data_IF_336455841021
#
_entry.id   IF_336455841021
#
_cell.length_a   1.000
_cell.length_b   1.000
_cell.length_c   1.000
_cell.angle_alpha   90.00
_cell.angle_beta   90.00
_cell.angle_gamma   90.00
#
_symmetry.space_group_name_H-M   'P 1'
#
loop_
_entity.id
_entity.type
_entity.pdbx_description
1 polymer ?
#
# COMPACT_ATOMS: atom_id res chain seq x y z
N UNK A 1 4.29 8.78 -7.27
CA UNK A 1 4.60 9.23 -6.65
C UNK A 1 5.70 9.77 -5.90
N UNK A 2 5.94 10.65 -5.72
CA UNK A 2 7.07 10.82 -4.36
C UNK A 2 6.63 11.23 -3.02
N UNK A 3 7.59 11.45 -2.06
CA UNK A 3 7.50 11.65 -0.89
C UNK A 3 8.25 11.76 -0.17
N UNK A 4 8.69 12.26 1.63
CA UNK A 4 9.98 12.41 1.58
C UNK A 4 9.46 12.11 3.35
N UNK A 5 10.63 10.99 3.67
CA UNK A 5 10.33 10.74 4.88
C UNK A 5 11.77 11.02 6.01
N UNK A 6 12.31 11.87 7.33
CA UNK A 6 12.97 11.97 7.52
C UNK A 6 14.17 12.53 6.82
N UNK A 7 14.01 13.49 6.20
CA UNK A 7 15.07 14.30 5.12
C UNK A 7 15.17 13.66 3.67
N UNK A 8 14.53 12.10 3.45
CA UNK A 8 14.84 11.15 2.82
C UNK A 8 14.08 11.36 1.87
N UNK A 9 13.94 11.31 0.26
CA UNK A 9 12.94 11.20 -0.71
C UNK A 9 13.06 9.81 -1.32
N UNK A 10 11.91 9.76 -1.47
CA UNK A 10 11.15 8.41 -2.08
C UNK A 10 10.42 8.39 -3.25
N UNK A 11 10.37 7.62 -4.12
CA UNK A 11 9.35 7.33 -5.02
C UNK A 11 8.55 6.01 -4.85
N UNK A 12 7.10 5.73 -5.14
CA UNK A 12 6.15 4.70 -5.08
C UNK A 12 5.85 4.38 -7.14
N UNK A 13 6.15 3.42 -7.03
CA UNK A 13 5.44 3.15 -8.56
C UNK A 13 4.20 2.51 -8.47
N UNK A 14 4.14 1.96 -9.47
CA UNK A 14 2.80 1.38 -9.03
C UNK A 14 3.26 -0.60 -9.73
N UNK A 15 2.67 -1.10 -8.39
CA UNK A 15 2.57 -2.66 -8.60
C UNK A 15 2.21 -3.31 -10.01
N UNK A 16 2.62 -4.43 -10.19
CA UNK A 16 1.58 -5.17 -11.60
C UNK A 16 0.66 -5.32 -11.09
N UNK A 17 -0.46 -5.84 -12.13
CA UNK A 17 -2.06 -6.13 -11.54
C UNK A 17 -2.03 -7.53 -11.04
N UNK A 18 -1.55 -8.34 -11.15
CA UNK A 18 -0.73 -9.49 -10.36
C UNK A 18 -0.59 -9.72 -8.96
N UNK A 19 0.69 -8.74 -8.61
CA UNK A 19 1.05 -8.74 -7.38
C UNK A 19 -0.04 -8.02 -6.66
N UNK A 20 -0.56 -7.15 -7.05
CA UNK A 20 -1.78 -6.20 -6.37
C UNK A 20 -2.82 -6.86 -5.90
N UNK A 21 -3.36 -8.17 -7.08
CA UNK A 21 -4.51 -9.23 -6.49
C UNK A 21 -4.20 -10.07 -5.14
N UNK A 22 -2.19 -10.47 -5.56
CA UNK A 22 -2.47 -11.87 -4.30
C UNK A 22 -2.00 -11.02 -3.43
N UNK A 23 -1.23 -9.62 -3.27
CA UNK A 23 -1.26 -8.59 -2.23
C UNK A 23 -2.78 -8.72 -1.23
N UNK A 24 -4.08 -8.12 -2.15
CA UNK A 24 -5.09 -7.85 -1.73
C UNK A 24 -6.01 -8.94 -1.21
N UNK A 25 -5.46 -9.91 -2.07
CA UNK A 25 -6.25 -11.18 -1.21
C UNK A 25 -6.14 -11.59 -0.04
N UNK A 26 -4.56 -11.73 0.35
CA UNK A 26 -4.30 -12.22 1.46
C UNK A 26 -4.80 -10.80 2.50
N UNK A 27 -4.66 -9.67 2.18
CA UNK A 27 -5.45 -8.51 2.87
C UNK A 27 -7.13 -8.40 3.27
N UNK A 28 -7.51 -9.44 2.35
CA UNK A 28 -8.96 -9.64 2.42
C UNK A 28 -9.68 -10.05 3.69
N UNK A 29 -9.48 -10.52 4.65
CA UNK A 29 -10.18 -10.75 5.78
C UNK A 29 -10.16 -9.67 6.81
N UNK A 30 -9.08 -8.41 6.49
CA UNK A 30 -8.95 -6.82 6.85
C UNK A 30 -9.80 -5.94 6.86
N UNK A 31 -10.33 -5.68 5.22
CA UNK A 31 -10.21 -4.73 4.34
C UNK A 31 -11.10 -3.47 4.59
N UNK A 32 -11.78 -4.09 5.51
CA UNK A 32 -13.21 -2.98 6.57
C UNK A 32 -11.61 -2.03 7.23
N UNK A 33 -10.74 -2.71 8.05
CA UNK A 33 -10.30 -1.76 8.68
C UNK A 33 -8.90 -1.08 8.11
N UNK A 34 -8.55 -1.71 6.95
CA UNK A 34 -7.52 -1.31 5.95
C UNK A 34 -8.04 0.01 5.06
N UNK A 35 -9.28 0.16 5.14
CA UNK A 35 -9.97 1.04 4.26
C UNK A 35 -9.98 2.89 4.90
N UNK A 36 -9.43 2.40 6.04
CA UNK A 36 -8.77 3.82 6.42
C UNK A 36 -7.83 3.94 6.40
N UNK A 37 -6.61 3.25 6.39
CA UNK A 37 -5.12 3.62 5.78
C UNK A 37 -5.13 3.93 4.59
N UNK A 38 -6.26 3.87 3.56
CA UNK A 38 -6.08 4.44 2.56
C UNK A 38 -6.76 5.94 2.23
N UNK A 39 -7.08 6.20 3.37
CA UNK A 39 -7.70 7.68 3.67
C UNK A 39 -6.48 8.73 3.70
N UNK A 40 -6.94 9.21 2.02
CA UNK A 40 -6.12 10.53 1.72
C UNK A 40 -5.29 11.22 2.50
N UNK A 41 -6.51 11.65 3.23
CA UNK A 41 -6.31 13.13 4.67
C UNK A 41 -5.24 12.14 5.99
N UNK A 42 -5.43 10.83 5.83
CA UNK A 42 -4.98 10.70 6.84
C UNK A 42 -3.25 10.16 6.60
N UNK A 43 -2.26 10.94 7.91
CA UNK A 43 -1.07 10.80 7.14
C UNK A 43 -0.27 9.64 7.70
N UNK A 44 1.00 9.70 8.07
CA UNK A 44 1.42 7.60 7.71
C UNK A 44 0.89 7.52 9.13
N UNK A 45 0.96 8.24 10.27
CA UNK A 45 1.24 7.93 11.64
C UNK A 45 -0.63 6.92 11.75
N UNK A 46 -1.48 7.61 11.23
CA UNK A 46 -3.16 7.34 11.13
C UNK A 46 -3.05 5.93 10.62
N UNK A 47 -2.43 5.79 9.13
CA UNK A 47 -2.46 4.57 8.71
C UNK A 47 -1.71 3.65 8.76
N UNK A 48 -0.70 3.72 9.66
CA UNK A 48 0.07 2.86 9.88
C UNK A 48 -0.37 1.41 10.46
N UNK A 49 -1.27 2.40 11.65
CA UNK A 49 -2.16 1.22 12.75
C UNK A 49 -2.94 -0.04 12.32
N UNK A 50 -3.81 0.58 11.53
CA UNK A 50 -4.26 -0.34 10.36
C UNK A 50 -3.68 -1.18 9.44
N UNK A 51 -2.46 -0.66 9.02
CA UNK A 51 -1.84 -1.96 8.09
C UNK A 51 -0.88 -2.93 8.81
N UNK A 52 -0.46 -1.88 10.00
CA UNK A 52 0.97 -3.32 10.93
C UNK A 52 -0.61 -4.11 11.43
N UNK A 53 -1.44 -4.44 12.00
CA UNK A 53 -2.75 -4.84 12.59
C UNK A 53 -2.61 -5.89 11.63
N UNK A 54 -3.09 -5.64 10.36
CA UNK A 54 -3.09 -6.56 9.19
C UNK A 54 -2.18 -8.12 9.50
N UNK A 55 -0.88 -7.03 8.96
CA UNK A 55 0.00 -7.77 9.08
C UNK A 55 0.43 -8.84 10.07
N UNK A 56 0.18 -8.12 11.59
CA UNK A 56 0.44 -9.27 12.84
C UNK A 56 -0.69 -10.19 12.66
N UNK A 57 -1.78 -10.41 11.73
CA UNK A 57 -2.84 -11.42 12.09
C UNK A 57 -2.26 -12.67 11.11
N UNK A 58 -1.29 -12.73 9.87
CA UNK A 58 -0.93 -12.75 9.13
C UNK A 58 0.13 -14.29 9.75
N UNK A 59 0.29 -15.41 9.12
CA UNK A 59 1.88 -15.74 8.84
C UNK A 59 2.76 -14.96 8.52
N UNK A 60 4.04 -15.66 8.45
CA UNK A 60 5.15 -14.89 8.80
C UNK A 60 5.24 -14.96 7.15
N UNK A 61 4.83 -15.72 6.36
CA UNK A 61 4.76 -16.06 5.07
C UNK A 61 4.02 -15.28 4.23
N UNK A 62 2.81 -14.71 4.66
CA UNK A 62 1.91 -13.77 4.17
C UNK A 62 2.50 -12.70 4.17
N UNK A 63 2.84 -12.19 5.63
CA UNK A 63 3.20 -10.70 5.81
C UNK A 63 4.49 -10.63 5.05
N UNK A 64 5.45 -11.07 4.99
CA UNK A 64 6.81 -11.06 4.39
C UNK A 64 6.32 -11.19 3.03
N UNK A 65 5.03 -11.85 2.32
CA UNK A 65 4.74 -11.71 1.00
C UNK A 65 4.38 -9.89 0.59
N UNK A 66 3.00 -9.86 1.61
CA UNK A 66 2.84 -8.41 1.14
C UNK A 66 3.20 -7.20 2.07
N UNK A 67 4.30 -7.65 2.88
CA UNK A 67 5.07 -6.08 3.04
C UNK A 67 6.32 -5.91 2.40
N UNK A 68 7.42 -7.03 1.53
CA UNK A 68 8.20 -6.92 0.79
C UNK A 68 7.96 -6.73 -1.01
N UNK A 69 6.75 -6.94 -0.97
CA UNK A 69 5.95 -6.92 -2.00
C UNK A 69 5.32 -5.62 -2.31
N UNK A 70 4.81 -4.83 -1.19
CA UNK A 70 4.63 -3.28 -1.04
C UNK A 70 5.98 -2.22 -1.52
N UNK A 71 6.70 -2.91 -0.65
CA UNK A 71 8.08 -2.50 -0.79
C UNK A 71 9.01 -1.98 -2.16
N UNK A 72 8.86 -3.48 -2.53
CA UNK A 72 9.56 -3.96 -4.00
C UNK A 72 9.62 -2.71 -5.14
N UNK A 73 8.23 -1.89 -4.89
CA UNK A 73 8.11 -0.82 -6.06
C UNK A 73 8.60 0.27 -5.59
N UNK A 74 9.20 0.41 -4.48
CA UNK A 74 9.42 1.64 -4.29
C UNK A 74 11.10 2.28 -4.10
N UNK A 75 11.48 3.57 -4.73
CA UNK A 75 12.77 3.47 -4.67
C UNK A 75 13.28 4.76 -3.97
N UNK A 76 14.32 4.93 -3.48
CA UNK A 76 15.06 5.73 -2.50
C UNK A 76 15.88 6.79 -3.36
N UNK A 77 16.00 8.07 -3.20
CA UNK A 77 17.04 8.83 -4.00
C UNK A 77 18.24 8.78 -3.38
N UNK A 78 19.40 8.48 -4.35
CA UNK A 78 20.56 8.61 -3.92
C UNK A 78 21.34 9.50 -4.63
N UNK A 79 21.89 10.82 -4.01
CA UNK A 79 22.34 11.52 -5.23
C UNK A 79 21.42 11.94 -6.65
N UNK A 80 22.05 11.54 -7.34
CA UNK A 80 21.00 12.57 -8.68
C UNK A 80 20.29 10.73 -9.35
N UNK A 81 20.48 9.78 -8.75
CA UNK A 81 20.19 8.40 -9.25
C UNK A 81 18.82 8.04 -7.80
N UNK A 82 18.22 6.59 -8.45
CA UNK A 82 17.41 6.14 -7.55
C UNK A 82 17.89 4.49 -7.42
N UNK A 83 17.87 4.30 -6.52
CA UNK A 83 17.84 3.00 -5.89
C UNK A 83 16.67 2.05 -5.30
N UNK A 84 16.17 0.93 -5.94
CA UNK A 84 15.47 0.45 -5.86
C UNK A 84 15.57 -0.50 -3.96
N UNK A 85 14.98 -0.13 -2.68
CA UNK A 85 14.81 -0.47 -1.38
C UNK A 85 14.87 -2.07 -1.31
N UNK A 86 14.20 -2.74 -2.25
CA UNK A 86 14.05 -3.87 -1.66
C UNK A 86 14.05 -5.09 -3.06
N UNK A 87 14.71 -6.03 -2.97
CA UNK A 87 14.78 -6.13 -4.44
C UNK A 87 14.75 -8.13 -3.55
N UNK A 88 14.09 -9.14 -4.21
CA UNK A 88 14.44 -10.63 -3.92
C UNK A 88 13.58 -10.47 -2.38
N UNK A 89 13.00 -10.05 -2.01
CA UNK A 89 12.47 -9.82 -0.54
C UNK A 89 13.65 -9.39 0.33
N UNK A 90 14.68 -8.71 0.15
CA UNK A 90 15.35 -8.15 0.84
C UNK A 90 15.64 -7.06 0.93
N UNK A 91 15.72 -6.36 1.88
CA UNK A 91 16.22 -4.81 2.37
C UNK A 91 17.87 -4.90 1.48
N UNK A 92 17.67 -3.46 1.28
CA UNK A 92 19.06 -3.22 0.00
C UNK A 92 19.39 -2.24 0.96
N UNK A 93 19.02 -1.55 2.26
CA UNK A 93 19.60 -0.42 3.10
C UNK A 93 19.86 -1.18 4.24
N UNK A 94 20.94 -1.36 4.97
CA UNK A 94 21.41 -2.11 6.10
C UNK A 94 20.83 -0.74 7.50
N UNK A 95 20.77 0.58 6.98
CA UNK A 95 20.36 1.21 7.86
C UNK A 95 18.99 1.49 8.39
N UNK A 96 18.14 0.76 6.79
CA UNK A 96 16.48 0.85 7.24
C UNK A 96 15.88 0.56 8.75
N UNK A 97 15.34 1.06 9.64
CA UNK A 97 14.28 1.13 10.67
C UNK A 97 13.19 0.45 10.44
N UNK A 98 12.72 -0.42 11.07
CA UNK A 98 11.31 -1.40 10.93
C UNK A 98 9.95 0.04 10.85
N UNK A 99 10.26 0.96 11.66
CA UNK A 99 9.08 1.78 11.60
C UNK A 99 8.82 2.84 10.44
N UNK A 100 10.38 3.09 10.03
CA UNK A 100 10.49 3.47 8.64
C UNK A 100 10.17 2.75 7.52
N UNK A 101 10.40 1.34 7.57
CA UNK A 101 9.99 0.41 6.08
C UNK A 101 8.36 0.30 6.68
N UNK A 102 7.80 0.24 7.57
CA UNK A 102 6.42 0.13 7.76
C UNK A 102 5.55 1.49 7.34
N UNK A 103 6.53 2.86 7.62
CA UNK A 103 6.26 4.15 7.17
C UNK A 103 5.75 3.59 5.47
N UNK A 104 6.95 3.58 5.05
CA UNK A 104 7.71 3.17 3.27
C UNK A 104 6.17 2.03 2.99
N UNK A 105 6.31 1.20 3.19
CA UNK A 105 5.12 0.17 2.88
C UNK A 105 3.39 0.94 2.63
N UNK A 106 3.15 1.55 3.95
CA UNK A 106 1.86 2.77 4.00
C UNK A 106 1.50 3.39 2.92
N UNK A 107 2.66 4.41 2.46
CA UNK A 107 2.62 4.99 1.51
C UNK A 107 2.55 3.91 -0.01
N UNK A 108 3.40 2.98 -0.06
CA UNK A 108 3.18 1.86 -1.30
C UNK A 108 2.02 1.69 -1.08
N UNK A 109 1.21 0.95 0.13
CA UNK A 109 -0.32 0.88 -0.25
C UNK A 109 -1.37 1.77 -0.40
N UNK A 110 -1.24 3.39 0.31
CA UNK A 110 -2.04 3.97 -0.33
C UNK A 110 -2.09 4.33 -2.02
N UNK A 111 -0.65 4.30 -2.00
CA UNK A 111 -0.65 4.70 -3.76
C UNK A 111 -1.19 3.80 -4.77
N UNK A 112 -1.04 2.59 -4.35
CA UNK A 112 -1.39 1.09 -5.31
C UNK A 112 -2.89 0.72 -5.04
N UNK A 113 -3.66 0.81 -3.72
CA UNK A 113 -4.89 0.60 -3.72
C UNK A 113 -5.77 1.80 -3.37
N UNK A 114 -5.39 3.07 -2.93
CA UNK A 114 -6.35 4.01 -2.73
C UNK A 114 -8.12 4.15 -3.76
N UNK A 115 -7.12 3.93 -4.94
CA UNK A 115 -8.85 3.66 -6.19
C UNK A 115 -9.75 2.93 -5.99
N UNK A 116 -9.27 1.72 -5.39
CA UNK A 116 -10.01 0.12 -5.00
C UNK A 116 -10.76 0.98 -4.00
N UNK A 117 -10.15 1.37 -3.02
CA UNK A 117 -10.96 2.09 -1.89
C UNK A 117 -11.87 2.74 -1.75
N UNK A 118 -11.40 3.71 -2.82
CA UNK A 118 -12.00 4.94 -3.29
C UNK A 118 -13.56 4.39 -3.56
N UNK A 119 -13.62 3.44 -4.91
CA UNK A 119 -14.59 3.26 -5.08
C UNK A 119 -15.38 1.98 -5.09
N UNK A 120 -14.76 0.81 -3.88
CA UNK A 120 -15.59 -0.51 -3.85
C UNK A 120 -17.03 -0.35 -4.57
N UNK A 121 -17.91 0.62 -4.13
CA UNK A 121 -19.08 0.04 -4.55
C UNK A 121 -19.30 0.42 -5.94
N UNK A 122 -18.54 0.73 -6.71
CA UNK A 122 -18.39 1.22 -8.54
C UNK A 122 -17.80 -0.14 -8.76
N UNK A 123 -16.88 -0.78 -7.69
CA UNK A 123 -16.39 -1.94 -8.54
C UNK A 123 -17.13 -2.91 -7.86
N UNK A 124 -17.62 -3.15 -6.97
CA UNK A 124 -18.10 -4.44 -6.06
C UNK A 124 -19.84 -4.52 -6.53
N UNK A 125 -20.35 -3.08 -6.60
CA UNK A 125 -22.16 -2.78 -7.01
C UNK A 125 -22.05 -2.36 -8.25
N UNK A 126 -21.82 -2.78 -8.72
CA UNK A 126 -21.96 -2.56 -10.44
C UNK A 126 -23.57 -1.78 -10.52
N UNK A 127 -23.51 -0.33 -10.47
CA UNK A 127 -24.51 0.38 -10.40
C UNK A 127 -25.36 1.57 -9.66
N UNK A 128 -25.27 0.67 -9.06
CA UNK A 128 -25.82 1.02 -7.92
C UNK A 128 -26.05 2.55 -8.23
N UNK A 129 -25.92 2.34 -8.97
CA UNK A 129 -25.80 3.40 -9.11
C UNK A 129 -25.61 4.24 -9.04
N UNK A 130 -26.22 3.94 -9.82
CA UNK A 130 -26.48 4.00 -9.93
C UNK A 130 -26.51 5.42 -10.18
N UNK A 131 -26.97 5.94 -10.22
CA UNK A 131 -27.53 5.76 -10.67
C UNK A 131 -28.01 6.07 -10.44
N UNK A 132 -27.39 6.31 -10.68
CA UNK A 132 -27.94 6.37 -11.32
C UNK A 132 -27.80 6.56 -11.49
N UNK A 133 -28.09 6.61 -11.61
CA UNK A 133 -28.73 7.00 -12.28
C UNK A 133 -29.45 6.02 -12.39
N UNK A 134 -28.51 5.94 -12.30
CA UNK A 134 -29.39 5.98 -12.66
C UNK A 134 -30.54 5.89 -12.80
N UNK A 135 -30.09 5.87 -13.32
CA UNK A 135 -30.90 5.81 -13.20
C UNK A 135 -31.04 5.54 -13.02
N UNK A 136 -31.34 5.09 -13.01
CA UNK A 136 -31.93 5.13 -13.08
C UNK A 136 -32.26 4.78 -12.78
N UNK A 137 -31.72 4.85 -12.69
CA UNK A 137 -31.92 3.93 -12.92
C UNK A 137 -31.83 3.65 -13.33
#
# INVERSE_FOLDING_TARGET
MEFELNGIEYRVSQLDARRQFHIMRRLSPMLAELATAVNVQSDGLDALQPLANALAGMSDSDADYCLFGLLACVQKKQGKTWSKICVDNQLMFADMTMPVMLQIAVKAFQFNFSDFFKSPAQILKPSASKPENLSNG
#
